data_IF_394095625115
#
_entry.id   IF_394095625115
#
_cell.length_a   1.000
_cell.length_b   1.000
_cell.length_c   1.000
_cell.angle_alpha   90.00
_cell.angle_beta   90.00
_cell.angle_gamma   90.00
#
_symmetry.space_group_name_H-M   'P 1'
#
loop_
_entity.id
_entity.type
_entity.pdbx_description
1 polymer ?
#
# COMPACT_ATOMS: atom_id res chain seq x y z
N UNK A 1 -8.39 -10.38 -22.38
CA UNK A 1 -7.80 -8.88 -22.40
C UNK A 1 -6.59 -9.25 -21.63
N UNK A 2 -5.72 -8.35 -21.57
CA UNK A 2 -4.65 -8.11 -20.25
C UNK A 2 -5.31 -7.08 -19.44
N UNK A 3 -5.18 -7.46 -18.46
CA UNK A 3 -5.83 -6.39 -17.31
C UNK A 3 -5.11 -5.39 -17.16
N UNK A 4 -5.65 -4.32 -16.43
CA UNK A 4 -5.40 -2.86 -16.14
C UNK A 4 -5.00 -2.60 -14.81
N UNK A 5 -3.65 -2.39 -14.57
CA UNK A 5 -3.65 -2.33 -12.63
C UNK A 5 -2.75 -0.61 -12.81
N UNK A 6 -3.54 0.12 -11.59
CA UNK A 6 -2.79 1.30 -10.54
C UNK A 6 -2.00 0.93 -9.71
N UNK A 7 -0.70 1.59 -9.87
CA UNK A 7 -0.26 1.36 -8.12
C UNK A 7 0.20 2.67 -7.90
N UNK A 8 0.00 3.05 -6.83
CA UNK A 8 0.45 4.15 -6.14
C UNK A 8 1.75 3.75 -5.43
N UNK A 9 2.66 5.04 -5.49
CA UNK A 9 4.42 4.79 -5.14
C UNK A 9 4.81 4.41 -5.47
N UNK A 10 4.56 3.43 -7.00
CA UNK A 10 4.85 2.68 -7.91
C UNK A 10 6.44 3.15 -8.69
N UNK A 11 6.87 4.10 -7.86
CA UNK A 11 8.30 4.82 -8.58
C UNK A 11 9.28 4.14 -7.94
N UNK A 12 8.96 3.42 -6.77
CA UNK A 12 10.14 2.94 -5.85
C UNK A 12 10.00 2.29 -4.69
N UNK A 13 10.85 1.42 -4.28
CA UNK A 13 10.37 0.51 -3.06
C UNK A 13 9.76 -0.82 -3.69
N UNK A 14 8.86 -1.00 -2.43
CA UNK A 14 7.78 -1.58 -2.68
C UNK A 14 6.51 -1.60 -4.00
N UNK A 15 6.43 -0.70 -4.34
CA UNK A 15 5.48 -0.12 -5.09
C UNK A 15 6.48 -0.58 -6.50
N UNK A 16 7.41 -0.06 -6.92
CA UNK A 16 7.90 -0.43 -7.64
C UNK A 16 8.14 -2.10 -8.54
N UNK A 17 8.28 -2.27 -7.02
CA UNK A 17 8.65 -3.89 -7.36
C UNK A 17 7.27 -4.85 -7.33
N UNK A 18 6.29 -4.11 -7.30
CA UNK A 18 5.16 -4.63 -7.26
C UNK A 18 4.51 -4.42 -9.13
N UNK A 19 5.01 -3.15 -9.58
CA UNK A 19 4.93 -2.76 -10.73
C UNK A 19 5.81 -3.83 -11.49
N UNK A 20 7.24 -4.16 -11.35
CA UNK A 20 7.71 -5.07 -12.24
C UNK A 20 7.03 -6.60 -12.12
N UNK A 21 6.99 -6.56 -11.28
CA UNK A 21 6.28 -8.15 -11.31
C UNK A 21 4.73 -8.37 -11.81
N UNK A 22 3.80 -7.26 -11.52
CA UNK A 22 2.52 -7.04 -12.76
C UNK A 22 2.59 -7.25 -13.87
N UNK A 23 4.21 -6.31 -14.49
CA UNK A 23 4.16 -6.41 -15.50
C UNK A 23 4.61 -7.58 -16.38
N UNK A 24 5.46 -8.37 -15.40
CA UNK A 24 6.09 -9.61 -15.65
C UNK A 24 5.66 -11.03 -16.80
N UNK A 25 3.63 -10.47 -15.73
CA UNK A 25 2.46 -11.39 -15.98
C UNK A 25 1.99 -10.96 -17.02
N UNK A 26 2.17 -9.78 -17.69
CA UNK A 26 1.38 -9.33 -18.89
C UNK A 26 0.36 -8.61 -18.43
N UNK A 27 0.02 -7.79 -17.24
CA UNK A 27 -0.41 -6.63 -16.84
C UNK A 27 -0.16 -5.67 -17.23
N UNK A 28 -1.33 -4.64 -17.87
CA UNK A 28 -0.58 -3.29 -18.07
C UNK A 28 -0.62 -2.34 -17.08
N UNK A 29 0.22 -1.23 -16.35
CA UNK A 29 0.50 -1.07 -14.99
C UNK A 29 0.26 0.68 -15.54
N UNK A 30 -0.31 1.55 -14.82
CA UNK A 30 0.21 2.94 -14.25
C UNK A 30 0.70 2.87 -13.45
N UNK A 31 1.71 3.68 -13.30
CA UNK A 31 2.18 4.12 -11.93
C UNK A 31 2.09 5.56 -11.52
N UNK A 32 1.79 5.84 -10.22
CA UNK A 32 0.92 6.78 -9.55
C UNK A 32 1.88 7.22 -8.77
N UNK A 33 2.98 8.46 -8.65
CA UNK A 33 4.01 8.83 -8.04
C UNK A 33 4.17 9.91 -8.03
N UNK A 34 4.49 10.96 -7.35
CA UNK A 34 5.14 12.51 -7.48
C UNK A 34 6.09 12.70 -8.11
N UNK A 35 6.50 11.36 -8.19
CA UNK A 35 8.60 11.10 -8.74
C UNK A 35 8.30 10.36 -10.13
N UNK A 36 7.15 10.17 -10.60
CA UNK A 36 7.34 9.28 -11.81
C UNK A 36 7.56 10.09 -12.88
N UNK A 37 7.34 9.33 -14.60
CA UNK A 37 7.08 10.42 -15.26
C UNK A 37 6.04 11.35 -15.98
N UNK A 38 5.17 10.99 -15.36
CA UNK A 38 3.66 12.18 -14.97
C UNK A 38 3.50 11.46 -13.54
N UNK A 39 3.62 13.30 -12.85
CA UNK A 39 3.56 13.16 -11.66
C UNK A 39 2.11 13.16 -11.09
N UNK A 40 1.96 12.19 -10.20
CA UNK A 40 0.54 12.25 -9.20
C UNK A 40 0.51 12.47 -7.90
N UNK A 41 -0.06 13.63 -7.16
CA UNK A 41 -0.42 13.79 -6.40
C UNK A 41 -1.54 13.00 -5.38
N UNK A 42 -0.91 11.93 -4.94
CA UNK A 42 -2.81 10.97 -4.35
C UNK A 42 -3.44 11.66 -3.35
N UNK A 43 -3.04 12.95 -2.74
CA UNK A 43 -3.53 13.40 -1.66
C UNK A 43 -4.18 14.27 -1.68
N UNK A 44 -4.64 14.37 -3.27
CA UNK A 44 -5.57 15.36 -4.24
C UNK A 44 -6.67 14.84 -5.04
N UNK A 45 -7.57 14.72 -4.80
CA UNK A 45 -9.01 14.33 -5.05
C UNK A 45 -8.88 14.70 -6.80
N UNK A 46 -8.81 15.76 -7.33
CA UNK A 46 -8.62 16.13 -8.36
C UNK A 46 -7.69 15.54 -9.20
N UNK A 47 -6.46 15.77 -8.81
CA UNK A 47 -5.14 15.47 -9.30
C UNK A 47 -5.69 13.72 -9.57
N UNK A 48 -6.09 12.57 -8.82
CA UNK A 48 -6.44 11.61 -8.80
C UNK A 48 -7.42 11.14 -10.14
N UNK A 49 -8.43 12.12 -9.76
CA UNK A 49 -9.48 11.87 -10.82
C UNK A 49 -9.06 12.18 -12.40
N UNK A 50 -8.13 12.84 -12.33
CA UNK A 50 -7.45 13.49 -13.85
C UNK A 50 -6.97 12.45 -14.74
N UNK A 51 -5.69 11.46 -13.34
CA UNK A 51 -4.92 10.74 -14.02
C UNK A 51 -5.07 9.04 -14.20
N UNK A 52 -6.75 9.02 -13.43
CA UNK A 52 -7.39 7.68 -13.05
C UNK A 52 -8.39 7.87 -14.86
N UNK A 53 -8.80 8.83 -15.06
CA UNK A 53 -9.56 9.35 -16.62
C UNK A 53 -8.53 8.95 -17.75
N UNK A 54 -7.48 9.95 -17.56
CA UNK A 54 -6.23 9.22 -18.58
C UNK A 54 -5.66 8.30 -18.78
N UNK A 55 -5.52 6.84 -17.49
CA UNK A 55 -5.21 5.72 -17.54
C UNK A 55 -6.03 5.29 -18.10
N UNK A 56 -7.80 5.32 -17.88
CA UNK A 56 -8.90 4.60 -18.74
C UNK A 56 -9.18 4.80 -20.35
N UNK A 57 -8.76 5.76 -20.40
CA UNK A 57 -8.59 6.66 -22.16
C UNK A 57 -6.79 5.43 -22.71
N UNK A 58 -6.19 5.37 -21.89
CA UNK A 58 -4.99 4.82 -22.65
C UNK A 58 -4.81 3.38 -22.52
N UNK A 59 -5.30 2.90 -21.39
CA UNK A 59 -5.11 1.85 -21.07
C UNK A 59 -6.30 0.61 -20.81
N UNK A 60 -7.36 1.42 -20.81
CA UNK A 60 -8.40 0.80 -20.26
C UNK A 60 -8.82 0.92 -19.25
N UNK A 61 -10.36 -0.06 -18.88
CA UNK A 61 -10.90 -0.20 -17.62
C UNK A 61 -9.98 -1.00 -16.64
N UNK A 62 -9.66 -0.29 -14.79
CA UNK A 62 -9.56 -0.50 -14.21
C UNK A 62 -9.81 -1.77 -13.33
N UNK A 63 -9.00 -3.05 -13.39
CA UNK A 63 -9.06 -4.10 -12.53
C UNK A 63 -8.27 -4.36 -11.47
N UNK A 64 -7.14 -3.59 -11.28
CA UNK A 64 -6.29 -3.45 -10.06
C UNK A 64 -5.97 -2.16 -9.67
N UNK A 65 -5.92 -2.23 -8.47
CA UNK A 65 -5.86 -1.05 -7.59
C UNK A 65 -5.02 -1.86 -6.41
N UNK A 66 -3.72 -0.98 -6.39
CA UNK A 66 -2.73 -1.25 -5.38
C UNK A 66 -2.08 0.20 -4.40
N UNK A 67 -2.94 0.30 -3.48
CA UNK A 67 -2.26 1.73 -2.92
C UNK A 67 -0.55 1.48 -2.00
N UNK A 68 0.06 1.42 -2.76
CA UNK A 68 1.17 1.73 -1.78
C UNK A 68 2.22 2.91 -1.68
N UNK A 69 1.59 4.26 -2.16
CA UNK A 69 1.78 5.66 -1.61
C UNK A 69 1.75 5.47 -0.06
N UNK A 70 2.73 5.80 0.36
CA UNK A 70 2.87 6.21 1.75
C UNK A 70 4.37 7.18 2.32
N UNK A 71 3.97 7.88 3.56
CA UNK A 71 4.89 8.32 4.25
C UNK A 71 5.41 7.88 5.60
N UNK A 72 6.29 7.98 5.93
CA UNK A 72 6.75 7.54 7.28
C UNK A 72 7.07 9.07 8.20
N UNK A 73 6.19 8.84 8.98
CA UNK A 73 6.28 10.70 9.84
C UNK A 73 5.97 10.04 11.36
N UNK A 74 6.79 11.26 11.93
CA UNK A 74 6.44 11.06 13.40
C UNK A 74 6.97 11.94 14.32
N UNK A 75 6.76 12.07 15.49
CA UNK A 75 7.76 13.14 16.69
C UNK A 75 6.54 13.09 17.69
N UNK A 76 7.50 13.69 18.64
CA UNK A 76 6.62 13.95 19.80
C UNK A 76 5.43 14.78 19.70
N UNK A 77 4.63 14.27 21.05
CA UNK A 77 3.14 14.86 20.32
C UNK A 77 2.87 16.52 21.00
N UNK A 78 3.35 17.07 21.52
CA UNK A 78 4.00 18.00 21.79
C UNK A 78 4.80 19.14 21.04
N UNK A 79 5.36 18.27 19.71
CA UNK A 79 5.94 19.31 18.99
C UNK A 79 4.93 20.33 17.80
N UNK A 80 6.06 21.41 17.65
CA UNK A 80 5.84 22.37 16.96
C UNK A 80 4.93 22.37 15.94
N UNK A 81 5.16 21.24 15.15
CA UNK A 81 5.17 20.75 13.55
C UNK A 81 3.96 19.58 14.02
N UNK A 82 3.29 18.98 15.03
CA UNK A 82 3.15 17.68 14.80
C UNK A 82 1.62 17.91 14.41
N UNK A 83 0.50 18.98 14.42
CA UNK A 83 -0.58 19.09 13.55
C UNK A 83 -0.35 18.78 12.17
N UNK A 84 0.54 19.30 11.71
CA UNK A 84 0.96 19.36 10.00
C UNK A 84 1.71 18.02 9.75
N UNK A 85 2.37 17.78 10.57
CA UNK A 85 2.97 15.71 10.34
C UNK A 85 1.48 14.85 10.23
N UNK A 86 0.45 15.12 11.62
CA UNK A 86 -0.36 14.63 11.14
C UNK A 86 -1.44 14.72 9.92
N UNK A 87 -1.86 16.40 9.67
CA UNK A 87 -2.72 16.01 8.57
C UNK A 87 -2.03 15.68 7.14
N UNK A 88 -0.87 15.85 7.08
CA UNK A 88 -0.28 15.32 5.64
C UNK A 88 0.05 13.66 5.94
N UNK A 89 0.26 13.27 7.03
CA UNK A 89 0.14 11.38 7.55
C UNK A 89 -0.98 11.01 7.00
N UNK A 90 -1.85 11.79 7.50
CA UNK A 90 -3.43 11.29 7.35
C UNK A 90 -3.68 11.57 5.67
N UNK A 91 -3.48 12.41 5.14
CA UNK A 91 -3.77 12.68 3.60
C UNK A 91 -3.27 12.05 3.00
N UNK A 92 -1.83 11.48 2.62
CA UNK A 92 -1.57 10.45 1.73
C UNK A 92 -1.85 8.90 2.55
N UNK A 93 -1.44 8.47 3.68
CA UNK A 93 -1.68 7.24 4.03
C UNK A 93 -2.69 6.96 4.08
N UNK A 94 -3.65 7.30 4.16
CA UNK A 94 -5.36 7.15 4.51
C UNK A 94 -6.02 7.35 3.06
N UNK A 95 -6.29 8.76 3.57
CA UNK A 95 -7.36 9.57 2.53
C UNK A 95 -7.10 9.58 0.99
N UNK A 96 -6.06 9.36 0.75
CA UNK A 96 -5.38 8.97 -0.38
C UNK A 96 -6.16 7.70 -1.08
N UNK A 97 -6.04 6.89 -0.16
CA UNK A 97 -6.66 5.43 -0.94
C UNK A 97 -8.04 5.53 -1.34
N UNK A 98 -8.55 6.49 -0.02
CA UNK A 98 -10.10 6.67 -0.61
C UNK A 98 -10.52 6.92 -1.89
N UNK A 99 -10.03 8.42 -2.18
CA UNK A 99 -9.94 9.15 -3.43
C UNK A 99 -9.84 7.69 -4.64
N UNK A 100 -8.40 6.70 -4.20
CA UNK A 100 -7.87 5.87 -5.33
C UNK A 100 -9.27 5.05 -5.68
N UNK A 101 -9.89 4.36 -4.50
CA UNK A 101 -10.87 3.34 -4.62
C UNK A 101 -12.63 3.88 -5.29
N UNK A 102 -12.85 5.63 -4.69
CA UNK A 102 -13.77 6.22 -5.43
C UNK A 102 -13.80 6.02 -6.94
N UNK A 103 -12.59 6.90 -7.29
CA UNK A 103 -12.23 7.35 -9.02
C UNK A 103 -11.97 5.61 -9.58
N UNK A 104 -11.67 4.43 -9.22
CA UNK A 104 -11.25 3.50 -10.07
C UNK A 104 -12.97 2.60 -9.42
N UNK A 105 -13.77 3.03 -8.84
CA UNK A 105 -14.64 2.09 -8.42
C UNK A 105 -15.99 1.59 -9.26
N UNK A 106 -16.46 2.18 -10.68
CA UNK A 106 -17.06 1.47 -11.20
C UNK A 106 -16.41 0.87 -12.50
N UNK A 107 -14.94 0.76 -12.48
CA UNK A 107 -14.56 -0.18 -13.25
C UNK A 107 -14.01 -1.80 -12.21
N UNK A 108 -13.46 -1.08 -11.18
CA UNK A 108 -13.14 -2.56 -9.93
C UNK A 108 -15.02 -3.19 -10.48
N UNK A 109 -16.02 -2.91 -10.33
CA UNK A 109 -17.24 -3.29 -9.89
C UNK A 109 -18.01 -3.56 -11.18
N UNK A 110 -17.14 -3.30 -12.47
CA UNK A 110 -17.87 -3.72 -13.83
C UNK A 110 -17.16 -4.91 -14.23
N UNK A 111 -15.94 -5.20 -13.91
CA UNK A 111 -15.33 -6.39 -13.93
C UNK A 111 -15.96 -7.61 -13.11
N UNK A 112 -16.83 -7.80 -12.46
CA UNK A 112 -16.69 -8.59 -11.20
C UNK A 112 -15.84 -9.41 -11.42
N UNK A 113 -14.60 -9.16 -10.68
CA UNK A 113 -13.19 -9.49 -10.19
C UNK A 113 -12.38 -8.56 -10.09
N UNK A 114 -12.72 -7.42 -9.70
CA UNK A 114 -11.86 -6.22 -9.62
C UNK A 114 -11.32 -6.53 -8.02
N UNK A 115 -9.84 -6.03 -8.06
CA UNK A 115 -8.78 -6.28 -6.97
C UNK A 115 -8.30 -5.26 -6.37
N UNK A 116 -8.59 -4.90 -5.31
CA UNK A 116 -7.53 -3.65 -4.27
C UNK A 116 -7.15 -4.32 -2.99
N UNK A 117 -5.42 -4.14 -2.97
CA UNK A 117 -4.64 -4.22 -1.77
C UNK A 117 -4.43 -2.86 -1.61
N UNK A 118 -4.14 -2.90 -0.65
CA UNK A 118 -3.58 -2.27 0.41
C UNK A 118 -2.07 -1.91 0.89
N UNK A 119 -1.67 -0.88 1.09
CA UNK A 119 -0.30 -1.58 1.74
C UNK A 119 -0.12 -0.60 3.07
N UNK A 120 -0.72 -1.25 4.20
CA UNK A 120 -0.14 -1.03 5.39
C UNK A 120 1.15 -0.77 6.06
N UNK A 121 1.28 -1.17 7.46
CA UNK A 121 2.27 -1.68 7.92
C UNK A 121 2.47 -2.72 8.72
N UNK A 122 3.47 -3.17 9.55
CA UNK A 122 3.17 -3.84 11.37
C UNK A 122 2.47 -2.96 12.30
N UNK A 123 3.14 -1.57 11.57
CA UNK A 123 2.82 -0.54 13.01
C UNK A 123 0.81 -0.22 12.56
N UNK A 124 -0.04 -1.40 11.91
CA UNK A 124 -1.45 -1.26 11.59
C UNK A 124 -1.82 -2.50 12.52
N UNK A 125 -0.81 -2.95 13.56
CA UNK A 125 -0.74 -3.86 14.10
C UNK A 125 -0.63 -3.93 15.52
N UNK A 126 0.34 -3.09 15.47
CA UNK A 126 1.08 -2.55 16.86
C UNK A 126 1.55 -1.13 16.86
N UNK A 127 2.17 -0.83 17.48
CA UNK A 127 2.12 1.03 17.26
C UNK A 127 4.02 1.10 18.06
N UNK A 128 4.73 1.85 17.41
CA UNK A 128 5.81 2.00 17.94
C UNK A 128 5.81 3.78 18.79
N UNK A 129 7.32 4.25 19.18
CA UNK A 129 6.94 5.56 20.34
C UNK A 129 7.41 6.23 19.11
N UNK A 130 6.74 7.20 19.70
CA UNK A 130 7.13 8.88 18.60
C UNK A 130 6.01 8.49 16.77
N UNK A 131 5.58 7.59 16.76
CA UNK A 131 5.31 7.47 15.41
C UNK A 131 3.53 7.48 15.39
N UNK A 132 2.63 7.81 16.26
CA UNK A 132 1.33 8.26 16.08
C UNK A 132 0.44 8.58 15.12
N UNK A 133 0.98 9.74 14.19
CA UNK A 133 0.28 9.60 12.87
C UNK A 133 0.35 8.58 12.26
N UNK A 134 1.11 8.14 11.80
CA UNK A 134 1.62 7.00 10.69
C UNK A 134 0.74 5.53 11.52
N UNK A 135 0.78 5.28 12.90
CA UNK A 135 0.46 4.47 13.38
C UNK A 135 -1.27 4.42 13.20
N UNK A 136 -1.69 5.57 13.61
CA UNK A 136 -3.04 6.02 13.19
C UNK A 136 -3.30 6.07 11.60
N UNK A 137 -2.80 6.31 10.85
CA UNK A 137 -2.89 6.39 9.40
C UNK A 137 -3.10 4.36 9.21
N UNK A 138 -2.18 3.83 9.44
CA UNK A 138 -1.96 2.48 8.61
C UNK A 138 -3.17 1.21 9.64
N UNK A 139 -3.58 1.92 10.73
CA UNK A 139 -4.86 1.49 11.17
C UNK A 139 -5.97 1.77 11.25
N UNK A 140 -6.30 3.32 10.48
CA UNK A 140 -7.35 3.44 9.68
C UNK A 140 -7.12 2.76 8.12
N UNK A 141 -6.11 2.40 7.65
CA UNK A 141 -6.02 1.53 6.28
C UNK A 141 -6.75 0.25 6.27
N UNK A 142 -6.71 -0.42 7.47
CA UNK A 142 -6.57 -1.16 7.83
C UNK A 142 -8.09 -1.55 8.00
N UNK A 143 -9.02 -0.96 8.64
CA UNK A 143 -10.29 -0.55 9.36
C UNK A 143 -10.86 -0.26 7.64
N UNK A 144 -10.46 0.63 7.16
CA UNK A 144 -11.00 1.11 5.36
C UNK A 144 -11.12 -0.30 4.64
N UNK A 145 -9.88 -0.95 4.51
CA UNK A 145 -9.74 -1.98 3.96
C UNK A 145 -10.98 -3.37 3.97
N UNK A 146 -10.94 -3.29 5.47
CA UNK A 146 -12.38 -4.01 6.00
C UNK A 146 -13.89 -4.12 5.46
N UNK A 147 -14.07 -2.67 5.66
CA UNK A 147 -15.14 -1.89 5.26
C UNK A 147 -15.39 -1.88 3.50
N UNK A 148 -14.71 -2.06 2.82
CA UNK A 148 -14.17 -2.03 1.36
C UNK A 148 -14.77 -3.78 1.18
N UNK A 149 -14.10 -4.74 1.74
CA UNK A 149 -14.06 -6.14 1.35
C UNK A 149 -15.74 -6.53 1.98
N UNK A 150 -16.65 -5.73 2.69
CA UNK A 150 -17.65 -6.02 3.39
C UNK A 150 -18.48 -5.26 1.93
N UNK A 151 -18.50 -4.02 2.01
CA UNK A 151 -18.92 -2.95 1.08
C UNK A 151 -19.39 -3.85 -0.54
N UNK A 152 -18.20 -4.36 -1.10
CA UNK A 152 -17.83 -4.33 -2.61
C UNK A 152 -17.82 -6.08 -2.94
N UNK A 153 -17.77 -6.89 -1.59
CA UNK A 153 -17.49 -8.60 -1.58
C UNK A 153 -18.64 -9.36 -2.59
N UNK A 154 -19.83 -8.74 -2.59
CA UNK A 154 -21.13 -8.89 -3.30
C UNK A 154 -20.95 -8.60 -4.89
N UNK A 155 -20.47 -7.73 -5.52
CA UNK A 155 -20.14 -7.14 -6.60
C UNK A 155 -18.69 -7.70 -7.00
N UNK A 156 -18.17 -8.87 -6.54
CA UNK A 156 -16.92 -9.73 -6.82
C UNK A 156 -15.59 -8.81 -6.59
N UNK A 157 -15.35 -7.99 -6.38
CA UNK A 157 -14.52 -7.05 -5.82
C UNK A 157 -13.80 -7.85 -4.19
N UNK A 158 -12.72 -7.61 -4.31
CA UNK A 158 -12.07 -8.37 -2.81
C UNK A 158 -10.84 -6.89 -2.60
N UNK A 159 -11.03 -6.71 -1.10
CA UNK A 159 -9.98 -5.96 -0.72
C UNK A 159 -9.43 -6.49 0.56
N UNK A 160 -7.91 -6.73 0.70
CA UNK A 160 -7.40 -7.00 1.11
C UNK A 160 -5.95 -5.91 1.63
N UNK A 161 -5.30 -6.20 2.87
CA UNK A 161 -4.32 -5.64 3.30
C UNK A 161 -3.21 -6.32 4.00
N UNK A 162 -1.58 -5.87 3.24
CA UNK A 162 -0.42 -6.47 3.71
C UNK A 162 -0.10 -5.32 4.27
N UNK A 163 0.84 -6.28 5.42
CA UNK A 163 1.26 -5.28 6.36
C UNK A 163 2.79 -5.54 6.31
N UNK A 164 4.10 -4.72 5.74
CA UNK A 164 5.33 -5.15 5.77
C UNK A 164 5.50 -4.86 7.06
N UNK A 165 7.04 -6.00 7.38
CA UNK A 165 7.76 -5.20 8.85
C UNK A 165 8.74 -4.75 8.17
N UNK A 166 9.77 -4.16 8.59
CA UNK A 166 11.22 -3.54 8.22
C UNK A 166 11.67 -4.22 6.78
N UNK A 167 11.60 -3.17 6.12
CA UNK A 167 11.76 -3.73 4.45
C UNK A 167 12.71 -2.49 3.93
N UNK A 168 13.62 -3.04 3.31
CA UNK A 168 14.99 -2.28 2.47
C UNK A 168 13.88 -1.43 1.24
N UNK A 169 13.65 -0.36 2.15
CA UNK A 169 13.16 0.88 0.92
C UNK A 169 14.14 2.27 1.46
N UNK A 170 13.65 2.98 -0.02
CA UNK A 170 13.81 4.54 0.86
C UNK A 170 13.15 5.16 2.05
N UNK A 171 12.23 4.49 2.62
CA UNK A 171 12.11 5.11 4.23
C UNK A 171 13.08 4.29 5.21
N UNK A 172 13.93 3.38 4.64
CA UNK A 172 14.91 2.94 5.49
C UNK A 172 16.36 3.21 5.09
N UNK A 173 16.39 3.47 4.06
CA UNK A 173 18.05 3.92 3.81
C UNK A 173 18.82 4.58 4.48
N UNK A 174 17.70 6.15 5.60
CA UNK A 174 18.67 6.53 6.22
C UNK A 174 19.13 5.74 7.57
N UNK A 175 18.88 4.62 7.52
CA UNK A 175 19.08 4.23 8.82
C UNK A 175 20.07 3.20 8.45
N UNK A 176 21.00 3.74 9.46
CA UNK A 176 23.10 3.09 9.24
C UNK A 176 23.00 1.44 9.07
N UNK A 177 23.41 0.75 8.07
CA UNK A 177 23.49 -0.51 8.13
C UNK A 177 23.80 -1.59 9.42
N UNK A 178 24.79 -1.30 10.52
CA UNK A 178 24.98 -1.87 11.08
C UNK A 178 23.90 -1.31 12.87
N UNK A 179 22.98 -0.32 12.32
CA UNK A 179 21.23 -0.26 13.20
C UNK A 179 20.70 -1.34 12.83
N UNK A 180 20.24 -1.19 11.58
CA UNK A 180 19.42 -2.00 10.82
C UNK A 180 19.95 -3.49 10.99
N UNK A 181 20.64 -3.90 11.07
CA UNK A 181 21.49 -5.45 11.47
C UNK A 181 21.65 -6.01 13.02
N UNK A 182 21.37 -5.07 13.90
CA UNK A 182 21.32 -4.98 15.42
C UNK A 182 19.69 -4.97 15.03
N UNK A 183 19.03 -4.51 14.92
CA UNK A 183 17.78 -4.56 14.91
C UNK A 183 16.83 -5.47 14.67
N UNK A 184 17.70 -5.89 13.15
CA UNK A 184 17.24 -7.51 12.93
C UNK A 184 17.10 -8.35 13.76
N UNK A 185 18.28 -8.80 13.90
CA UNK A 185 18.66 -9.77 14.86
C UNK A 185 17.96 -9.68 16.31
N UNK A 186 17.72 -8.51 16.68
CA UNK A 186 16.85 -8.97 18.14
C UNK A 186 15.43 -8.82 18.05
N UNK A 187 14.78 -8.22 16.48
CA UNK A 187 13.28 -8.00 16.83
C UNK A 187 12.68 -9.01 15.76
N UNK A 188 13.53 -9.08 14.11
CA UNK A 188 12.85 -9.83 13.21
C UNK A 188 13.67 -11.73 13.13
N UNK A 189 12.54 -12.55 13.28
CA UNK A 189 12.74 -13.55 13.81
C UNK A 189 13.94 -14.26 12.46
N UNK A 190 13.69 -13.84 11.11
CA UNK A 190 14.15 -14.42 10.10
C UNK A 190 15.60 -13.59 9.96
N UNK A 191 16.08 -13.21 11.16
CA UNK A 191 17.77 -12.22 11.02
C UNK A 191 17.64 -11.12 10.39
N UNK A 192 16.80 -10.81 9.25
CA UNK A 192 17.47 -9.60 8.42
C UNK A 192 16.09 -8.66 8.45
N UNK A 193 15.95 -7.53 7.16
CA UNK A 193 15.32 -7.24 6.71
C UNK A 193 14.38 -7.38 5.40
N UNK A 194 13.36 -7.40 5.36
CA UNK A 194 12.81 -7.75 4.08
C UNK A 194 13.26 -7.17 2.91
N UNK A 195 13.11 -7.45 1.55
CA UNK A 195 13.29 -7.36 0.30
C UNK A 195 11.76 -6.67 -0.19
N UNK A 196 11.83 -5.43 -0.83
CA UNK A 196 10.60 -5.14 -1.85
C UNK A 196 9.94 -6.36 -2.32
N UNK A 197 10.60 -7.08 -2.97
CA UNK A 197 10.35 -7.86 -4.08
C UNK A 197 9.42 -9.32 -3.11
N UNK A 198 10.02 -9.69 -1.90
CA UNK A 198 9.40 -10.25 -1.06
C UNK A 198 7.84 -9.68 -0.55
N UNK A 199 7.82 -8.56 -0.69
CA UNK A 199 6.32 -8.03 -0.20
C UNK A 199 5.48 -7.98 -1.36
N UNK A 200 6.26 -7.72 -2.69
CA UNK A 200 5.51 -7.12 -3.89
C UNK A 200 4.50 -8.85 -4.56
N UNK A 201 5.60 -9.47 -4.49
CA UNK A 201 5.05 -11.04 -4.51
C UNK A 201 3.75 -11.45 -3.23
N UNK A 202 3.60 -11.09 -2.17
CA UNK A 202 2.47 -11.25 -1.86
C UNK A 202 1.30 -10.45 -2.14
N UNK A 203 1.56 -8.93 -2.43
CA UNK A 203 0.42 -8.24 -2.91
C UNK A 203 -0.21 -8.37 -4.56
N UNK A 204 1.00 -8.99 -5.42
CA UNK A 204 0.40 -9.67 -6.89
C UNK A 204 -0.42 -11.06 -6.60
N UNK A 205 0.20 -11.89 -5.50
CA UNK A 205 -0.45 -12.80 -5.57
C UNK A 205 -2.08 -12.79 -4.56
N UNK A 206 -2.43 -11.43 -4.22
CA UNK A 206 -3.92 -10.92 -3.59
C UNK A 206 -4.46 -10.43 -5.21
N UNK A 207 -4.14 -9.99 -6.05
CA UNK A 207 -4.44 -9.43 -7.15
C UNK A 207 -4.98 -10.51 -8.65
N UNK A 208 -4.25 -11.91 -7.97
CA UNK A 208 -5.12 -12.99 -8.84
C UNK A 208 -6.20 -13.32 -8.83
N UNK A 209 -6.65 -14.03 -9.99
CA UNK A 209 -7.90 -14.06 -9.92
C UNK A 209 -8.15 -15.14 -8.66
N UNK A 210 -7.19 -16.44 -8.94
CA UNK A 210 -7.54 -17.57 -7.93
C UNK A 210 -7.77 -17.35 -6.54
N UNK A 211 -7.03 -16.00 -5.89
CA UNK A 211 -7.59 -14.96 -4.72
C UNK A 211 -8.81 -14.81 -4.50
N UNK A 212 -10.10 -15.01 -5.39
CA UNK A 212 -11.36 -14.73 -5.30
C UNK A 212 -12.21 -15.01 -4.17
N UNK A 213 -11.43 -15.97 -3.02
CA UNK A 213 -12.15 -16.17 -1.79
C UNK A 213 -11.02 -15.40 -0.62
N UNK A 214 -10.42 -14.67 -0.96
CA UNK A 214 -9.07 -13.84 0.23
C UNK A 214 -9.75 -12.58 0.20
N UNK A 215 -10.30 -12.41 0.85
CA UNK A 215 -11.44 -10.95 1.01
C UNK A 215 -11.43 -10.61 2.21
N UNK A 216 -10.75 -9.02 2.92
CA UNK A 216 -10.77 -8.36 4.11
C UNK A 216 -10.01 -9.49 4.70
N UNK A 217 -8.64 -10.07 4.43
CA UNK A 217 -7.33 -9.92 4.87
C UNK A 217 -6.72 -9.54 5.12
N UNK A 218 -5.73 -9.43 6.16
CA UNK A 218 -4.75 -8.53 6.54
C UNK A 218 -3.87 -9.44 6.72
N UNK A 219 -2.63 -9.50 5.53
CA UNK A 219 -1.28 -10.13 6.00
C UNK A 219 -0.38 -9.38 6.57
N UNK A 220 0.70 -10.04 7.41
CA UNK A 220 2.01 -9.68 7.80
C UNK A 220 3.12 -10.41 6.67
N UNK A 221 3.91 -9.43 6.11
CA UNK A 221 4.88 -9.76 5.51
C UNK A 221 5.98 -9.05 6.17
N UNK A 222 7.02 -9.59 7.21
CA UNK A 222 7.58 -9.37 8.36
C UNK A 222 8.54 -10.04 8.88
N UNK A 223 8.81 -11.21 8.32
CA UNK A 223 9.72 -12.37 8.52
C UNK A 223 9.73 -12.94 10.21
N UNK A 224 8.18 -12.50 10.53
CA UNK A 224 7.41 -13.01 12.25
C UNK A 224 7.95 -11.73 13.15
N UNK A 225 8.30 -10.87 13.22
CA UNK A 225 8.42 -9.72 13.82
C UNK A 225 7.29 -9.52 14.30
N UNK A 226 5.88 -9.49 14.08
CA UNK A 226 4.61 -9.59 15.10
C UNK A 226 4.28 -10.94 15.54
N UNK A 227 4.75 -12.42 15.10
CA UNK A 227 4.29 -13.33 15.90
C UNK A 227 5.12 -13.62 17.17
N UNK A 228 6.72 -12.86 16.83
CA UNK A 228 7.29 -12.99 18.28
C UNK A 228 6.79 -12.81 18.99
N UNK A 229 6.11 -13.29 20.50
CA UNK A 229 5.80 -13.00 21.73
C UNK A 229 6.86 -12.31 22.56
N UNK A 230 6.72 -10.93 23.42
CA UNK A 230 7.57 -10.01 23.98
C UNK A 230 7.87 -10.95 25.60
#
# INVERSE_FOLDING_TARGET
MSRVAIVTGGASGIGRATVELLESQGVKVAVFDRNGETPVDVSDAASVADAVDETRGRLGPIDILVNAAGIGTGGPLNGEHYVEVWERTLAVNLTAAMFMVRACLDDLVRAGNGRIVNVASTEALSAGPLTSPYTVSKHGLLGFTRSLAVDLGGQGVTANCVCPGATLTGLTEGIPAADRERFARRHIPVGRYGRPEEVAYMIVALTALEASFVNGAVIAVDGGMTARGR
#
